data_IF_888944130194
#
_entry.id   IF_888944130194
#
_cell.length_a   1.000
_cell.length_b   1.000
_cell.length_c   1.000
_cell.angle_alpha   90.00
_cell.angle_beta   90.00
_cell.angle_gamma   90.00
#
_symmetry.space_group_name_H-M   'P 1'
#
loop_
_entity.id
_entity.type
_entity.pdbx_description
1 polymer ?
#
# COMPACT_ATOMS: atom_id res chain seq x y z
N UNK A 1 23.59 -29.23 -9.03
CA UNK A 1 22.67 -27.91 -8.32
C UNK A 1 22.14 -27.46 -9.95
N UNK A 2 20.86 -27.25 -10.03
CA UNK A 2 20.05 -26.92 -11.13
C UNK A 2 19.69 -25.34 -10.70
N UNK A 3 20.38 -24.75 -11.49
CA UNK A 3 19.71 -23.06 -11.63
C UNK A 3 18.16 -23.31 -11.60
N UNK A 4 17.19 -22.27 -11.04
CA UNK A 4 15.63 -22.26 -11.39
C UNK A 4 15.74 -20.71 -11.82
N UNK A 5 14.97 -20.71 -12.53
CA UNK A 5 14.66 -19.57 -13.35
C UNK A 5 13.22 -18.85 -12.87
N UNK A 6 12.85 -17.76 -12.38
CA UNK A 6 10.85 -17.49 -12.86
C UNK A 6 11.49 -16.41 -14.21
N UNK A 7 10.25 -16.76 -14.94
CA UNK A 7 10.12 -16.44 -16.05
C UNK A 7 8.68 -14.95 -15.82
N UNK A 8 9.00 -13.62 -15.32
CA UNK A 8 7.32 -13.30 -15.12
C UNK A 8 6.68 -12.76 -16.42
N UNK A 9 7.50 -12.79 -17.54
CA UNK A 9 6.24 -13.12 -18.76
C UNK A 9 7.37 -13.64 -19.61
N UNK A 10 6.69 -14.29 -20.44
CA UNK A 10 7.63 -14.80 -21.25
C UNK A 10 7.14 -14.36 -22.72
N UNK A 11 5.82 -13.37 -22.92
CA UNK A 11 6.07 -12.97 -24.28
C UNK A 11 7.16 -11.83 -24.12
N UNK A 12 7.10 -10.75 -23.18
CA UNK A 12 8.02 -9.73 -22.95
C UNK A 12 9.79 -10.40 -23.66
N UNK A 13 10.12 -11.49 -23.02
CA UNK A 13 11.38 -12.00 -23.01
C UNK A 13 10.91 -12.49 -24.74
N UNK A 14 10.37 -13.36 -25.45
CA UNK A 14 10.15 -13.60 -26.57
C UNK A 14 9.86 -12.55 -27.84
N UNK A 15 9.59 -11.83 -27.74
CA UNK A 15 9.93 -10.19 -28.40
C UNK A 15 10.93 -9.93 -28.08
N UNK A 16 11.31 -9.42 -26.96
CA UNK A 16 12.61 -8.99 -26.78
C UNK A 16 13.95 -9.22 -27.32
N UNK A 17 13.87 -10.54 -27.53
CA UNK A 17 15.22 -11.40 -27.95
C UNK A 17 14.57 -11.35 -29.30
N UNK A 18 13.51 -11.50 -30.12
CA UNK A 18 13.47 -11.22 -31.42
C UNK A 18 13.84 -10.37 -32.05
N UNK A 19 13.67 -8.57 -30.84
CA UNK A 19 13.94 -7.56 -30.71
C UNK A 19 15.31 -7.43 -31.19
N UNK A 20 16.49 -8.00 -30.15
CA UNK A 20 17.86 -7.72 -29.60
C UNK A 20 18.26 -8.37 -31.38
N UNK A 21 17.98 -9.84 -31.72
CA UNK A 21 18.40 -10.41 -32.71
C UNK A 21 18.38 -9.76 -33.80
N UNK A 22 17.85 -8.49 -34.10
CA UNK A 22 17.93 -7.88 -35.34
C UNK A 22 18.54 -6.90 -35.20
N UNK A 23 19.45 -6.44 -34.32
CA UNK A 23 20.21 -5.68 -34.20
C UNK A 23 21.80 -5.66 -33.77
N UNK A 24 22.20 -4.50 -34.69
CA UNK A 24 23.77 -5.09 -34.79
C UNK A 24 24.33 -4.58 -33.57
N UNK A 25 25.64 -5.12 -32.90
CA UNK A 25 26.57 -4.61 -31.95
C UNK A 25 26.61 -3.32 -31.93
N UNK A 26 27.01 -2.79 -32.92
CA UNK A 26 26.89 -1.03 -32.69
C UNK A 26 25.86 -0.21 -31.87
N UNK A 27 24.61 -0.87 -32.59
CA UNK A 27 23.52 -0.54 -32.33
C UNK A 27 22.87 -1.10 -30.41
N UNK A 28 23.07 -1.88 -29.62
CA UNK A 28 23.39 -2.31 -28.96
C UNK A 28 24.06 -1.54 -27.88
N UNK A 29 24.93 -1.45 -28.71
CA UNK A 29 26.28 -0.73 -27.60
C UNK A 29 25.93 1.03 -28.02
N UNK A 30 25.37 1.68 -28.48
CA UNK A 30 24.27 2.51 -28.39
C UNK A 30 23.29 2.68 -27.52
N UNK A 31 22.54 1.75 -27.77
CA UNK A 31 21.44 1.48 -26.38
C UNK A 31 22.28 1.73 -24.95
N UNK A 32 22.62 0.72 -24.81
CA UNK A 32 23.67 0.64 -23.32
C UNK A 32 24.29 1.57 -23.04
N UNK A 33 24.44 1.98 -24.35
CA UNK A 33 25.93 3.24 -23.67
C UNK A 33 24.61 4.53 -23.52
N UNK A 34 23.64 5.28 -23.61
CA UNK A 34 22.78 5.82 -23.93
C UNK A 34 22.01 5.68 -22.82
N UNK A 35 21.30 4.12 -22.25
CA UNK A 35 20.96 4.09 -21.12
C UNK A 35 21.66 4.05 -19.94
N UNK A 36 23.00 3.65 -19.88
CA UNK A 36 23.99 4.09 -18.80
C UNK A 36 24.02 5.81 -18.62
N UNK A 37 24.70 6.35 -19.53
CA UNK A 37 24.36 7.95 -19.51
C UNK A 37 23.04 8.29 -19.35
N UNK A 38 22.04 7.81 -19.42
CA UNK A 38 20.60 8.45 -19.00
C UNK A 38 20.42 8.11 -17.60
N UNK A 39 21.26 7.09 -16.80
CA UNK A 39 20.79 6.80 -15.69
C UNK A 39 21.67 7.47 -14.90
N UNK A 40 22.90 7.09 -15.22
CA UNK A 40 23.62 8.51 -14.54
C UNK A 40 23.89 10.00 -14.18
N UNK A 41 23.51 10.72 -15.39
CA UNK A 41 23.60 11.90 -15.77
C UNK A 41 23.10 12.65 -14.46
N UNK A 42 22.17 12.41 -13.93
CA UNK A 42 21.90 13.27 -12.81
C UNK A 42 23.02 13.62 -11.40
N UNK A 43 23.81 12.97 -11.79
CA UNK A 43 24.93 12.44 -10.55
C UNK A 43 26.03 13.13 -11.25
N UNK A 44 26.14 14.03 -12.55
CA UNK A 44 27.41 14.21 -13.04
C UNK A 44 27.03 15.72 -13.04
N UNK A 45 27.93 16.63 -13.65
CA UNK A 45 28.41 17.80 -13.93
C UNK A 45 26.95 18.69 -14.65
N UNK A 46 26.47 19.70 -13.37
CA UNK A 46 25.52 20.93 -13.62
C UNK A 46 25.28 21.06 -15.24
N UNK A 47 26.21 21.17 -16.37
CA UNK A 47 25.56 21.26 -17.91
C UNK A 47 25.19 20.07 -18.04
N UNK A 48 25.42 18.74 -17.88
CA UNK A 48 24.70 17.51 -18.13
C UNK A 48 23.15 17.54 -17.46
N UNK A 49 23.30 18.15 -16.23
CA UNK A 49 22.12 17.63 -15.59
C UNK A 49 21.11 18.93 -16.57
N UNK A 50 21.55 20.01 -16.90
CA UNK A 50 20.69 21.39 -17.42
C UNK A 50 19.78 20.87 -18.61
N UNK A 51 20.81 19.55 -19.28
CA UNK A 51 19.97 19.07 -20.49
C UNK A 51 18.65 18.37 -20.27
N UNK A 52 18.41 17.98 -18.95
CA UNK A 52 17.09 17.62 -18.78
C UNK A 52 16.42 18.36 -18.05
N UNK A 53 16.29 19.73 -17.62
CA UNK A 53 15.61 20.39 -16.99
C UNK A 53 15.49 21.89 -18.09
N UNK A 54 14.11 21.97 -17.81
CA UNK A 54 13.51 23.40 -18.68
C UNK A 54 14.30 24.57 -17.74
N UNK A 55 14.80 24.27 -16.46
CA UNK A 55 15.82 25.64 -15.92
C UNK A 55 16.34 25.14 -14.82
N UNK A 56 17.64 26.00 -15.10
CA UNK A 56 18.70 25.51 -13.58
C UNK A 56 18.03 25.31 -12.59
N UNK A 57 16.83 26.03 -11.65
CA UNK A 57 16.21 25.91 -10.80
C UNK A 57 15.95 24.72 -10.58
N UNK A 58 15.19 24.20 -11.58
CA UNK A 58 15.00 23.12 -11.93
C UNK A 58 15.90 21.89 -11.29
N UNK A 59 17.02 21.94 -12.70
CA UNK A 59 18.11 20.89 -12.33
C UNK A 59 18.91 20.68 -11.08
N UNK A 60 18.70 21.85 -10.08
CA UNK A 60 19.26 21.39 -9.09
C UNK A 60 18.17 20.98 -8.15
N UNK A 61 17.01 21.21 -8.34
CA UNK A 61 16.28 20.34 -7.15
C UNK A 61 16.10 19.34 -7.88
N UNK A 62 15.87 19.11 -8.96
CA UNK A 62 16.37 17.18 -9.70
C UNK A 62 17.81 16.81 -9.20
N UNK A 63 18.28 17.36 -9.35
CA UNK A 63 19.81 17.10 -8.80
C UNK A 63 19.37 16.61 -7.05
N UNK A 64 19.23 17.37 -6.27
CA UNK A 64 18.69 17.30 -4.88
C UNK A 64 18.29 15.89 -4.81
N UNK A 65 16.67 15.56 -5.04
CA UNK A 65 15.66 14.44 -5.75
C UNK A 65 16.83 13.28 -6.10
N UNK A 66 17.46 13.46 -7.19
CA UNK A 66 18.13 12.48 -7.71
C UNK A 66 19.13 11.28 -6.46
N UNK A 67 19.80 12.74 -5.87
CA UNK A 67 20.86 12.03 -4.11
C UNK A 67 20.28 11.73 -3.74
N UNK A 68 18.69 11.97 -3.57
CA UNK A 68 18.47 11.72 -1.97
C UNK A 68 17.43 10.44 -2.25
N UNK A 69 17.13 10.19 -4.00
CA UNK A 69 16.66 8.83 -4.21
C UNK A 69 17.45 7.84 -4.28
N UNK A 70 18.85 8.38 -4.44
CA UNK A 70 19.74 7.37 -4.58
C UNK A 70 20.06 7.15 -3.18
N UNK A 71 20.27 7.72 -2.11
CA UNK A 71 21.37 7.45 -1.08
C UNK A 71 19.88 6.49 -0.05
N UNK A 72 18.20 6.80 -0.47
CA UNK A 72 17.43 6.11 -0.42
C UNK A 72 16.93 4.95 -0.71
N UNK A 73 17.65 4.77 -2.52
CA UNK A 73 17.75 3.53 -3.14
C UNK A 73 18.95 2.70 -2.31
N UNK A 74 19.81 3.26 -2.07
CA UNK A 74 20.88 2.03 -0.94
C UNK A 74 20.49 1.74 0.57
N UNK A 75 20.79 3.06 0.98
CA UNK A 75 20.34 3.36 2.28
C UNK A 75 19.40 3.27 3.11
N UNK A 76 18.27 2.79 2.31
CA UNK A 76 16.35 3.38 2.86
C UNK A 76 16.30 2.80 3.90
N UNK A 77 16.68 1.46 4.94
CA UNK A 77 16.49 1.44 6.03
C UNK A 77 17.38 2.09 6.86
N UNK A 78 18.31 2.75 7.03
CA UNK A 78 19.10 3.24 7.26
C UNK A 78 18.55 4.60 7.98
N UNK A 79 18.41 5.37 6.71
CA UNK A 79 17.09 6.48 6.96
C UNK A 79 15.73 6.37 7.78
N UNK A 80 15.26 5.55 7.26
CA UNK A 80 13.79 4.77 8.05
C UNK A 80 14.38 4.74 9.59
N UNK A 81 15.03 3.76 9.99
CA UNK A 81 15.09 3.21 11.36
C UNK A 81 15.46 4.93 12.33
N UNK A 82 16.42 6.00 11.74
CA UNK A 82 16.91 7.29 12.10
C UNK A 82 15.62 7.89 11.87
N UNK A 83 14.95 8.37 10.88
CA UNK A 83 13.61 8.87 10.74
C UNK A 83 12.67 8.54 11.61
N UNK A 84 12.33 7.21 11.84
CA UNK A 84 11.47 7.21 12.58
C UNK A 84 11.73 7.38 14.63
N UNK A 85 13.34 6.74 14.55
CA UNK A 85 13.59 7.35 16.25
C UNK A 85 13.44 8.88 16.31
N UNK A 86 13.99 9.39 15.72
CA UNK A 86 13.96 10.94 15.76
C UNK A 86 12.61 11.53 15.92
N UNK A 87 11.45 11.22 14.76
CA UNK A 87 10.19 12.09 14.78
C UNK A 87 9.35 11.05 15.57
N UNK A 88 9.33 10.38 15.74
CA UNK A 88 8.25 9.44 16.49
C UNK A 88 8.41 9.05 18.04
N UNK A 89 7.71 9.16 18.75
CA UNK A 89 7.72 8.83 20.27
C UNK A 89 7.15 7.26 20.51
N UNK A 90 7.98 6.38 21.53
CA UNK A 90 7.29 5.47 21.69
C UNK A 90 6.03 5.20 21.61
N UNK A 91 5.34 6.30 22.04
CA UNK A 91 3.46 5.86 22.50
C UNK A 91 3.02 6.23 21.00
N UNK A 92 3.55 6.87 20.37
CA UNK A 92 3.00 7.09 18.65
C UNK A 92 3.01 5.67 18.06
N UNK A 93 4.27 5.02 18.27
CA UNK A 93 4.72 3.40 18.07
C UNK A 93 3.54 2.79 18.38
N UNK A 94 3.26 2.56 19.48
CA UNK A 94 2.66 1.82 20.39
C UNK A 94 1.06 2.09 20.02
N UNK A 95 0.22 3.23 19.56
CA UNK A 95 -0.92 3.43 19.34
C UNK A 95 -1.07 2.57 17.61
N UNK A 96 -0.05 2.89 16.80
CA UNK A 96 -0.29 2.64 15.37
C UNK A 96 -0.22 1.39 15.58
N UNK A 97 0.53 0.83 16.49
CA UNK A 97 0.72 -1.18 16.28
C UNK A 97 -0.67 -1.43 17.26
N UNK A 98 -1.31 -0.59 18.19
CA UNK A 98 -2.63 -1.08 18.33
C UNK A 98 -3.85 -0.87 17.19
N UNK A 99 -3.98 0.71 16.54
CA UNK A 99 -4.61 0.58 15.58
C UNK A 99 -4.72 -0.74 14.52
N UNK A 100 -2.87 -0.74 13.83
CA UNK A 100 -3.29 -2.06 13.18
C UNK A 100 -3.83 -2.74 14.40
N UNK A 101 -3.47 -3.74 15.06
CA UNK A 101 -4.19 -4.93 15.12
C UNK A 101 -5.62 -5.09 15.17
N UNK A 102 -6.24 -3.99 15.74
CA UNK A 102 -7.66 -3.66 16.33
C UNK A 102 -8.20 -3.45 14.24
N UNK A 103 -7.74 -2.81 13.39
CA UNK A 103 -8.33 -3.00 12.22
C UNK A 103 -8.09 -4.39 11.75
N UNK A 104 -7.03 -5.17 11.86
CA UNK A 104 -6.92 -6.75 11.17
C UNK A 104 -7.79 -7.50 12.06
N UNK A 105 -8.28 -7.38 13.25
CA UNK A 105 -8.99 -7.57 14.33
C UNK A 105 -10.39 -7.98 13.66
N UNK A 106 -11.02 -6.79 12.77
CA UNK A 106 -12.14 -6.86 11.90
C UNK A 106 -12.09 -6.92 10.98
N UNK A 107 -10.95 -6.81 10.39
CA UNK A 107 -10.36 -7.27 9.19
C UNK A 107 -11.12 -9.10 9.01
N UNK A 108 -10.15 -10.09 9.70
CA UNK A 108 -10.26 -11.31 9.63
C UNK A 108 -11.44 -11.72 10.38
N UNK A 109 -12.84 -10.98 11.49
CA UNK A 109 -13.96 -11.44 11.78
C UNK A 109 -15.11 -11.00 10.68
N UNK A 110 -14.44 -10.15 9.80
CA UNK A 110 -15.17 -9.86 8.37
C UNK A 110 -15.26 -11.40 7.45
N UNK A 111 -14.06 -11.50 7.33
CA UNK A 111 -13.55 -12.89 6.39
C UNK A 111 -14.25 -14.47 7.06
N UNK A 112 -14.15 -14.64 8.31
CA UNK A 112 -13.99 -15.74 9.18
C UNK A 112 -15.77 -16.57 9.67
N UNK A 113 -16.74 -15.01 9.02
CA UNK A 113 -17.84 -15.76 9.16
C UNK A 113 -18.85 -16.63 8.02
N UNK A 114 -18.21 -16.28 6.72
CA UNK A 114 -17.92 -17.07 5.60
C UNK A 114 -17.85 -18.39 4.98
N UNK A 115 -18.79 -19.14 4.44
CA UNK A 115 -18.14 -20.48 3.77
C UNK A 115 -17.10 -20.47 2.77
N UNK A 116 -17.63 -19.76 1.54
CA UNK A 116 -16.25 -20.07 0.62
C UNK A 116 -14.74 -19.55 0.82
N UNK A 117 -15.41 -18.29 1.53
CA UNK A 117 -14.04 -17.33 2.10
C UNK A 117 -13.46 -18.06 3.20
N UNK A 118 -14.36 -18.20 4.42
CA UNK A 118 -13.62 -19.19 5.27
C UNK A 118 -12.89 -20.47 4.99
N UNK A 119 -13.09 -21.50 3.84
CA UNK A 119 -12.84 -22.05 3.72
C UNK A 119 -11.42 -21.85 2.65
N UNK A 120 -11.34 -20.86 1.92
CA UNK A 120 -10.38 -20.34 1.64
C UNK A 120 -8.97 -20.07 2.27
N UNK A 121 -9.73 -19.57 3.37
CA UNK A 121 -8.56 -18.88 4.20
C UNK A 121 -7.95 -19.66 5.28
N UNK A 122 -9.10 -20.83 5.86
CA UNK A 122 -8.30 -22.02 6.77
C UNK A 122 -7.76 -22.67 5.70
N UNK A 123 -8.35 -23.11 4.57
CA UNK A 123 -6.98 -23.56 3.43
C UNK A 123 -5.85 -23.15 3.16
N UNK A 124 -5.41 -21.90 3.11
CA UNK A 124 -4.44 -20.61 3.11
C UNK A 124 -3.81 -20.87 4.35
N UNK A 125 -4.45 -21.05 5.28
CA UNK A 125 -3.69 -20.98 6.56
C UNK A 125 -2.66 -22.69 6.94
N UNK A 126 -3.80 -23.44 6.36
CA UNK A 126 -2.76 -24.89 6.59
C UNK A 126 -2.15 -25.09 5.94
N UNK A 127 -1.55 -23.70 4.47
CA UNK A 127 -0.60 -24.30 3.71
C UNK A 127 0.60 -23.98 3.71
N UNK A 128 0.04 -22.58 5.21
CA UNK A 128 1.28 -21.98 5.39
C UNK A 128 2.04 -22.64 6.66
N UNK A 129 3.16 -22.42 7.31
CA UNK A 129 4.00 -22.76 8.36
C UNK A 129 3.03 -22.25 9.28
N UNK A 130 2.85 -22.89 10.08
CA UNK A 130 1.48 -22.91 11.60
C UNK A 130 2.29 -21.68 12.23
N UNK A 131 2.98 -21.04 11.89
CA UNK A 131 3.97 -19.65 12.75
C UNK A 131 3.66 -18.25 12.07
N UNK A 132 2.82 -18.67 10.58
CA UNK A 132 2.34 -17.41 10.28
C UNK A 132 0.85 -17.18 10.14
N UNK A 133 0.64 -17.00 11.11
CA UNK A 133 -0.39 -16.39 11.09
C UNK A 133 -1.62 -15.12 10.43
N UNK A 134 -2.50 -15.79 9.32
CA UNK A 134 -3.30 -14.49 8.53
C UNK A 134 -3.70 -13.38 8.98
N UNK A 135 -3.52 -12.32 8.01
CA UNK A 135 -2.05 -12.06 7.63
C UNK A 135 -1.75 -11.79 8.70
N UNK A 136 0.00 -12.54 8.55
CA UNK A 136 0.96 -12.40 9.90
C UNK A 136 1.68 -11.37 9.45
N UNK A 137 1.47 -10.31 10.75
CA UNK A 137 1.98 -8.90 11.14
C UNK A 137 1.84 -7.72 9.50
N UNK A 138 0.85 -6.95 10.16
CA UNK A 138 1.19 -5.75 9.46
C UNK A 138 2.62 -5.34 10.61
N UNK A 139 3.71 -5.51 10.08
CA UNK A 139 5.22 -5.16 10.97
C UNK A 139 5.04 -3.71 10.37
N UNK A 140 4.40 -3.01 11.58
CA UNK A 140 4.85 -1.64 10.69
C UNK A 140 6.59 -1.63 11.21
N UNK A 141 7.16 -0.55 10.05
CA UNK A 141 8.66 -0.42 9.93
C UNK A 141 9.48 -0.23 11.17
N UNK A 142 8.12 -0.28 12.39
CA UNK A 142 8.30 -0.04 14.09
C UNK A 142 8.99 -1.31 14.43
N UNK A 143 9.45 -2.10 13.54
CA UNK A 143 9.81 -3.21 14.15
C UNK A 143 11.50 -2.89 14.02
N UNK A 144 12.18 -2.20 12.65
CA UNK A 144 13.29 -1.00 13.29
C UNK A 144 13.90 -0.20 14.23
N UNK A 145 12.43 -0.23 15.13
CA UNK A 145 12.51 0.94 16.03
C UNK A 145 13.00 0.65 17.46
N UNK A 146 13.21 -0.29 17.69
CA UNK A 146 13.53 -1.46 19.44
C UNK A 146 15.45 -1.53 19.03
N UNK A 147 15.66 -0.93 19.60
CA UNK A 147 17.07 -0.88 20.62
C UNK A 147 17.59 -2.88 20.21
N UNK A 148 17.00 -3.74 20.70
CA UNK A 148 17.38 -4.84 19.64
C UNK A 148 17.65 -5.32 18.65
N UNK A 149 17.37 -4.25 17.39
CA UNK A 149 17.60 -4.47 16.05
C UNK A 149 18.83 -3.21 15.45
N UNK A 150 19.30 -2.61 16.42
CA UNK A 150 19.85 -1.70 16.08
C UNK A 150 21.71 -2.37 15.23
N UNK A 151 21.98 -3.59 16.35
CA UNK A 151 22.76 -4.60 16.07
C UNK A 151 22.71 -5.13 14.93
N UNK A 152 21.52 -4.95 14.55
CA UNK A 152 21.32 -5.77 12.96
C UNK A 152 21.28 -4.75 12.07
N UNK A 153 20.95 -3.63 12.21
CA UNK A 153 21.13 -2.71 11.47
C UNK A 153 22.88 -2.27 11.28
N UNK A 154 23.79 -2.16 12.14
CA UNK A 154 24.89 -2.43 12.15
C UNK A 154 25.49 -3.45 11.32
N UNK A 155 25.63 -4.37 11.90
CA UNK A 155 25.82 -5.25 11.05
C UNK A 155 25.44 -5.69 9.08
N UNK A 156 24.07 -5.38 8.95
CA UNK A 156 23.68 -4.98 7.58
C UNK A 156 24.52 -4.37 6.90
N UNK A 157 24.63 -3.11 7.65
CA UNK A 157 26.03 -2.25 7.02
C UNK A 157 27.28 -1.94 7.36
N UNK A 158 27.60 -2.92 7.86
CA UNK A 158 28.97 -3.59 8.44
C UNK A 158 30.09 -3.63 7.07
N UNK A 159 29.46 -4.02 6.32
CA UNK A 159 30.33 -4.19 4.61
C UNK A 159 29.84 -2.97 3.80
N UNK A 160 29.40 -1.52 4.24
CA UNK A 160 29.29 -0.52 3.34
C UNK A 160 30.91 0.17 3.74
N UNK A 161 31.37 1.07 2.56
CA UNK A 161 32.24 1.09 2.79
C UNK A 161 32.58 2.72 3.47
N UNK A 162 33.50 3.02 3.54
CA UNK A 162 33.75 4.50 3.98
C UNK A 162 33.48 5.30 3.02
N UNK A 163 32.94 6.94 2.82
CA UNK A 163 32.79 7.59 1.55
C UNK A 163 34.11 7.44 1.08
N UNK A 164 34.45 7.57 -0.26
CA UNK A 164 34.83 7.44 -1.21
C UNK A 164 35.27 9.04 -1.57
N UNK A 165 36.16 9.71 -2.52
CA UNK A 165 35.84 10.89 -3.02
C UNK A 165 34.97 10.94 -3.97
N UNK A 166 34.88 9.55 -4.97
CA UNK A 166 33.89 10.03 -5.73
C UNK A 166 32.65 9.61 -5.57
N UNK A 167 31.16 10.11 -6.07
CA UNK A 167 29.86 9.31 -5.83
C UNK A 167 29.76 8.33 -6.82
N UNK A 168 30.71 7.50 -7.73
CA UNK A 168 30.55 6.46 -8.67
C UNK A 168 31.39 5.34 -7.66
N UNK A 169 32.37 5.92 -7.37
CA UNK A 169 33.11 4.98 -6.47
C UNK A 169 31.73 4.36 -5.17
N UNK A 170 31.50 5.23 -4.81
CA UNK A 170 30.87 4.88 -3.56
C UNK A 170 29.57 4.27 -4.12
N UNK A 171 28.94 4.78 -5.19
CA UNK A 171 27.98 3.61 -5.97
C UNK A 171 28.19 1.96 -6.19
N UNK A 172 29.29 1.94 -7.00
CA UNK A 172 29.79 0.51 -7.19
C UNK A 172 30.57 0.07 -6.05
N UNK A 173 30.51 0.84 -4.92
CA UNK A 173 31.49 -0.23 -3.61
C UNK A 173 30.13 -0.14 -2.80
N UNK A 174 29.15 0.25 -3.21
CA UNK A 174 27.62 0.23 -2.15
C UNK A 174 26.91 -1.12 -2.61
N UNK A 175 26.98 -1.00 -3.96
CA UNK A 175 26.21 -2.08 -5.24
C UNK A 175 27.23 -3.24 -5.17
N UNK A 176 28.02 -3.59 -4.76
CA UNK A 176 29.21 -4.47 -4.64
C UNK A 176 28.90 -5.34 -3.30
N UNK A 177 28.79 -4.67 -1.58
CA UNK A 177 28.67 -4.54 -1.01
C UNK A 177 26.75 -5.74 -0.62
N UNK A 178 25.96 -4.92 -1.26
CA UNK A 178 24.43 -5.26 -1.62
C UNK A 178 24.56 -6.68 -2.23
N UNK A 179 25.62 -6.79 -3.21
CA UNK A 179 25.35 -8.07 -3.82
C UNK A 179 26.04 -9.31 -2.51
N UNK A 180 27.09 -8.86 -2.21
CA UNK A 180 27.87 -9.65 -0.71
C UNK A 180 27.07 -10.14 0.38
N UNK A 181 26.19 -9.16 0.66
CA UNK A 181 25.12 -9.16 2.39
C UNK A 181 23.92 -10.85 2.25
N UNK A 182 24.13 -10.74 1.02
CA UNK A 182 22.87 -11.42 0.14
C UNK A 182 21.45 -11.37 0.94
N UNK A 183 21.66 -9.80 1.66
CA UNK A 183 21.17 -9.13 2.46
C UNK A 183 19.64 -8.44 2.04
N UNK A 184 18.57 -9.64 2.07
CA UNK A 184 17.26 -9.54 1.68
C UNK A 184 17.14 -8.71 0.84
N UNK A 185 16.76 -8.79 -0.77
CA UNK A 185 15.97 -7.98 -1.68
C UNK A 185 14.70 -7.78 -1.25
N UNK A 186 14.11 -8.28 -0.11
CA UNK A 186 13.16 -7.35 0.82
C UNK A 186 13.66 -5.50 1.48
N UNK A 187 14.90 -5.19 1.51
CA UNK A 187 15.44 -4.10 1.61
C UNK A 187 15.41 -2.86 -0.02
N UNK A 188 16.01 -3.79 -0.78
CA UNK A 188 16.50 -3.53 -2.08
C UNK A 188 15.27 -2.66 -3.23
N UNK A 189 13.97 -3.13 -3.12
CA UNK A 189 12.69 -2.74 -3.36
C UNK A 189 12.07 -1.47 -2.97
N UNK A 190 12.49 -1.49 -1.85
CA UNK A 190 12.24 0.22 -1.19
C UNK A 190 12.49 1.21 -2.15
N UNK A 191 11.46 1.76 -3.04
CA UNK A 191 11.86 2.92 -3.83
C UNK A 191 10.91 4.09 -2.92
N UNK A 192 11.32 5.14 -2.42
CA UNK A 192 10.67 6.44 -2.04
C UNK A 192 10.32 7.58 -3.37
N UNK A 193 8.94 7.28 -3.69
CA UNK A 193 8.69 8.67 -4.18
C UNK A 193 7.64 9.36 -3.54
N UNK A 194 7.65 9.68 -2.61
CA UNK A 194 6.94 10.32 -1.68
C UNK A 194 5.34 9.72 -1.68
N UNK A 195 4.88 9.23 -2.36
CA UNK A 195 3.50 8.73 -2.63
C UNK A 195 3.00 7.56 -1.94
N UNK A 196 3.87 6.32 -2.00
CA UNK A 196 4.24 4.76 -1.13
C UNK A 196 4.01 5.38 0.19
N UNK A 197 2.92 4.89 1.01
CA UNK A 197 2.55 4.67 2.42
C UNK A 197 2.77 3.25 2.79
N UNK A 198 2.00 2.29 2.27
CA UNK A 198 2.58 0.89 2.20
C UNK A 198 3.49 -0.26 1.60
N UNK A 199 4.06 -0.80 2.21
CA UNK A 199 5.02 -1.82 1.54
C UNK A 199 4.46 -3.55 1.67
N UNK A 200 4.60 -3.91 0.30
CA UNK A 200 4.34 -5.56 0.52
C UNK A 200 5.19 -6.61 0.31
N UNK A 201 5.69 -7.21 1.20
CA UNK A 201 6.58 -8.23 1.24
C UNK A 201 5.98 -9.52 0.33
N UNK A 202 6.14 -10.05 -1.14
CA UNK A 202 5.38 -10.91 -1.26
C UNK A 202 5.39 -11.90 -0.61
N UNK A 203 7.02 -12.34 0.07
CA UNK A 203 7.77 -13.18 -0.05
C UNK A 203 7.41 -14.32 1.74
N UNK A 204 7.52 -12.64 2.45
CA UNK A 204 6.88 -13.31 3.84
C UNK A 204 5.17 -13.66 3.87
N UNK A 205 3.92 -12.49 3.04
CA UNK A 205 2.90 -12.32 3.21
C UNK A 205 2.47 -11.38 4.63
N UNK A 206 3.27 -10.32 4.15
CA UNK A 206 3.01 -9.00 5.25
C UNK A 206 2.75 -7.57 4.52
N UNK A 207 2.35 -7.03 5.08
CA UNK A 207 3.08 -5.51 4.59
C UNK A 207 3.36 -4.66 5.61
N UNK A 208 3.91 -3.69 5.44
CA UNK A 208 4.73 -2.41 6.23
C UNK A 208 4.51 -1.11 6.06
N UNK A 209 3.96 -0.24 6.90
CA UNK A 209 3.71 1.03 7.04
C UNK A 209 4.82 2.10 6.89
N UNK A 210 4.87 2.63 5.83
CA UNK A 210 5.95 3.95 5.32
C UNK A 210 5.83 4.80 6.54
N UNK A 211 6.92 5.60 7.27
CA UNK A 211 6.72 6.58 7.79
C UNK A 211 5.70 7.57 7.06
N UNK A 212 5.80 7.91 5.74
CA UNK A 212 4.70 8.72 4.97
C UNK A 212 3.44 8.75 5.16
N UNK A 213 2.62 6.96 5.92
CA UNK A 213 1.65 6.63 5.99
C UNK A 213 1.12 7.62 7.76
N UNK A 214 2.57 7.91 8.53
CA UNK A 214 2.47 8.31 9.90
C UNK A 214 1.92 9.50 9.74
N UNK A 215 1.90 10.26 8.89
CA UNK A 215 1.96 11.72 8.60
C UNK A 215 0.73 12.15 8.24
N UNK A 216 0.33 13.67 8.92
CA UNK A 216 -1.18 14.04 8.62
C UNK A 216 -1.13 13.96 6.90
N UNK A 217 -2.37 13.81 6.71
CA UNK A 217 -3.39 13.39 6.90
C UNK A 217 -3.88 12.01 7.58
N UNK A 218 -3.44 11.18 7.28
CA UNK A 218 -2.88 9.82 7.70
C UNK A 218 -2.99 9.46 9.30
N UNK A 219 -2.21 9.97 10.04
CA UNK A 219 -1.78 9.85 11.85
C UNK A 219 -1.64 11.47 12.09
N UNK A 220 -1.91 11.11 13.31
CA UNK A 220 -1.21 12.06 14.13
C UNK A 220 -1.57 11.78 15.86
N UNK A 221 -0.67 11.49 16.62
CA UNK A 221 -1.00 10.96 18.23
C UNK A 221 -2.39 11.89 18.50
N UNK A 222 -2.10 13.21 18.20
CA UNK A 222 -3.55 14.17 18.70
C UNK A 222 -4.73 13.74 18.29
N UNK A 223 -4.88 13.22 16.80
CA UNK A 223 -6.28 13.22 16.30
C UNK A 223 -7.32 12.65 16.84
N UNK A 224 -8.14 12.90 16.33
CA UNK A 224 -9.41 12.19 16.73
C UNK A 224 -9.89 10.84 16.08
N UNK A 225 -10.20 9.54 16.90
CA UNK A 225 -10.16 8.05 16.28
C UNK A 225 -10.87 8.17 15.26
N UNK A 226 -11.57 8.73 15.08
CA UNK A 226 -12.45 8.90 13.13
C UNK A 226 -11.44 9.57 12.59
N UNK A 227 -10.63 10.37 12.57
CA UNK A 227 -9.47 10.87 11.72
C UNK A 227 -8.38 9.60 11.53
N UNK A 228 -7.79 9.13 12.56
CA UNK A 228 -7.05 7.98 12.93
C UNK A 228 -7.31 6.94 12.25
N UNK A 229 -8.57 6.07 11.76
CA UNK A 229 -9.30 4.93 11.39
C UNK A 229 -9.56 5.54 9.75
N UNK A 230 -10.20 6.56 10.10
CA UNK A 230 -10.32 7.10 8.93
C UNK A 230 -9.43 7.08 7.61
N UNK A 231 -8.74 7.27 7.99
CA UNK A 231 -7.37 7.55 7.26
C UNK A 231 -6.43 6.35 7.37
N UNK A 232 -5.16 6.26 8.37
CA UNK A 232 -4.25 5.29 8.28
C UNK A 232 -5.25 4.00 8.39
N UNK A 233 -6.18 4.07 9.27
CA UNK A 233 -7.15 2.67 9.29
C UNK A 233 -7.82 2.41 7.85
N UNK A 234 -8.01 2.96 7.03
CA UNK A 234 -8.07 2.45 5.52
C UNK A 234 -6.94 1.95 4.75
N UNK A 235 -5.62 2.65 4.93
CA UNK A 235 -4.87 2.24 4.04
C UNK A 235 -4.25 0.98 4.78
N UNK A 236 -4.47 0.71 6.07
CA UNK A 236 -4.07 -1.04 6.61
C UNK A 236 -5.30 -1.68 5.95
N UNK A 237 -6.15 -1.09 5.94
CA UNK A 237 -7.25 -2.10 5.36
C UNK A 237 -7.28 -2.64 4.16
N UNK A 238 -6.83 -1.54 2.59
CA UNK A 238 -6.40 -1.83 1.91
C UNK A 238 -5.64 -2.75 1.70
N UNK A 239 -4.24 -2.49 2.43
CA UNK A 239 -3.04 -3.53 2.30
C UNK A 239 -3.43 -5.20 3.08
N UNK A 240 -4.47 -5.02 3.80
CA UNK A 240 -4.89 -6.48 4.21
C UNK A 240 -5.86 -7.37 3.03
N UNK A 241 -6.32 -6.25 2.30
CA UNK A 241 -7.31 -6.38 1.47
C UNK A 241 -6.24 -6.83 -0.32
N UNK A 242 -5.09 -6.25 -0.56
CA UNK A 242 -3.87 -6.31 -1.29
C UNK A 242 -3.67 -7.94 -1.11
N UNK A 243 -2.93 -8.27 0.28
CA UNK A 243 -2.59 -9.39 0.64
C UNK A 243 -3.69 -10.57 0.16
N UNK A 244 -4.92 -10.54 0.84
CA UNK A 244 -6.07 -11.40 0.69
C UNK A 244 -5.83 -12.17 -1.29
N UNK A 245 -5.86 -10.87 -1.92
CA UNK A 245 -6.27 -10.91 -3.19
C UNK A 245 -5.24 -11.21 -4.28
N UNK A 246 -3.73 -11.39 -3.15
CA UNK A 246 -2.50 -11.94 -3.51
C UNK A 246 -2.55 -13.62 -3.69
N UNK A 247 -3.33 -13.68 -2.66
CA UNK A 247 -3.48 -15.35 -2.20
C UNK A 247 -4.20 -16.04 -3.15
N UNK A 248 -5.53 -15.12 -3.43
CA UNK A 248 -6.37 -15.38 -4.19
C UNK A 248 -5.85 -15.62 -5.63
N UNK A 249 -4.56 -15.22 -5.85
CA UNK A 249 -3.85 -15.16 -7.68
C UNK A 249 -4.06 -16.33 -7.94
N UNK A 250 -3.31 -17.39 -7.59
CA UNK A 250 -3.06 -18.70 -7.51
C UNK A 250 -4.74 -19.77 -7.39
N UNK A 251 -5.71 -19.21 -6.65
CA UNK A 251 -6.93 -19.85 -6.48
C UNK A 251 -7.63 -19.65 -8.05
N UNK A 252 -8.55 -20.52 -8.33
CA UNK A 252 -9.45 -20.86 -10.31
C UNK A 252 -10.34 -19.16 -9.83
N UNK A 253 -10.44 -19.38 -10.64
CA UNK A 253 -11.73 -17.69 -11.57
C UNK A 253 -13.08 -17.86 -10.58
N UNK A 254 -13.58 -19.00 -10.53
CA UNK A 254 -14.71 -19.52 -9.72
C UNK A 254 -14.71 -19.21 -8.28
N UNK A 255 -13.34 -19.94 -7.95
CA UNK A 255 -13.21 -19.32 -5.99
C UNK A 255 -12.83 -17.63 -6.07
N UNK A 256 -12.10 -17.17 -6.81
CA UNK A 256 -12.11 -15.47 -6.80
C UNK A 256 -13.42 -14.68 -7.29
N UNK A 257 -14.21 -15.06 -7.90
CA UNK A 257 -15.23 -14.50 -8.15
C UNK A 257 -16.72 -14.56 -7.00
N UNK A 258 -16.21 -15.90 -6.65
CA UNK A 258 -17.27 -16.05 -5.33
C UNK A 258 -16.86 -15.20 -3.92
N UNK A 259 -15.66 -15.28 -3.56
CA UNK A 259 -15.11 -14.28 -2.73
C UNK A 259 -14.89 -12.97 -2.80
N UNK A 260 -14.99 -12.09 -4.27
CA UNK A 260 -15.26 -10.84 -4.07
C UNK A 260 -16.60 -10.96 -4.48
N UNK A 261 -17.99 -11.49 -4.32
CA UNK A 261 -19.16 -11.21 -4.55
C UNK A 261 -19.37 -11.55 -2.89
N UNK A 262 -18.87 -12.24 -2.26
CA UNK A 262 -19.34 -12.55 -1.25
C UNK A 262 -18.72 -11.08 0.03
N UNK A 263 -17.84 -10.93 -0.16
CA UNK A 263 -17.08 -10.00 0.10
C UNK A 263 -18.77 -8.50 -0.43
N UNK A 264 -18.61 -8.16 -1.27
CA UNK A 264 -19.55 -6.95 -1.77
C UNK A 264 -20.74 -7.43 -1.06
N UNK A 265 -20.79 -8.02 -0.90
CA UNK A 265 -22.70 -8.82 -0.56
C UNK A 265 -22.75 -8.39 1.01
N UNK A 266 -22.02 -8.83 1.84
CA UNK A 266 -22.08 -9.20 3.50
C UNK A 266 -22.40 -7.89 3.77
N UNK A 267 -21.22 -6.89 3.25
CA UNK A 267 -21.37 -5.48 3.99
C UNK A 267 -22.34 -4.99 3.93
N UNK A 268 -23.38 -5.39 3.25
CA UNK A 268 -24.26 -4.61 2.29
C UNK A 268 -25.90 -5.33 1.91
N UNK A 269 -26.68 -5.90 2.97
CA UNK A 269 -27.91 -6.23 3.08
C UNK A 269 -28.75 -5.39 3.55
N UNK A 270 -29.67 -5.04 2.92
CA UNK A 270 -31.23 -5.37 3.17
C UNK A 270 -31.69 -6.91 2.20
N UNK A 271 -32.12 -7.57 2.35
CA UNK A 271 -32.73 -8.73 1.70
C UNK A 271 -33.86 -7.77 1.29
N UNK A 272 -34.10 -7.67 0.64
CA UNK A 272 -35.66 -7.61 -0.11
C UNK A 272 -35.65 -8.68 -0.85
N UNK A 273 -37.17 -9.38 -0.61
CA UNK A 273 -37.56 -10.21 -2.03
C UNK A 273 -37.57 -10.08 -2.95
N UNK A 274 -37.25 -10.56 -4.56
CA UNK A 274 -37.47 -9.79 -5.41
C UNK A 274 -38.99 -9.82 -5.62
N UNK A 275 -39.41 -8.65 -6.16
CA UNK A 275 -40.61 -8.48 -7.14
C UNK A 275 -40.54 -7.36 -7.57
N UNK A 276 -40.07 -7.52 -8.97
CA UNK A 276 -39.94 -6.35 -10.71
C UNK A 276 -38.96 -5.31 -9.97
N UNK A 277 -37.62 -5.65 -10.74
CA UNK A 277 -37.05 -4.35 -10.54
C UNK A 277 -36.23 -4.78 -12.75
N UNK A 278 -37.18 -4.51 -13.24
CA UNK A 278 -36.69 -4.03 -15.08
C UNK A 278 -36.17 -2.86 -15.11
N UNK A 279 -34.96 -2.84 -14.89
CA UNK A 279 -34.54 -1.31 -15.23
C UNK A 279 -32.96 -1.49 -14.96
N UNK A 280 -32.52 -0.67 -16.20
CA UNK A 280 -31.09 -0.78 -16.60
C UNK A 280 -30.14 -0.28 -15.12
N UNK A 281 -29.25 -1.08 -15.15
CA UNK A 281 -27.91 -0.78 -14.20
C UNK A 281 -27.29 0.77 -14.67
N UNK A 282 -27.33 1.78 -13.62
CA UNK A 282 -26.68 2.42 -14.42
C UNK A 282 -25.07 2.14 -14.44
N UNK A 283 -23.71 2.43 -15.40
CA UNK A 283 -22.62 1.86 -15.78
C UNK A 283 -22.00 1.41 -14.82
N UNK A 284 -21.57 0.45 -15.00
CA UNK A 284 -20.72 -0.05 -13.68
C UNK A 284 -19.21 1.03 -13.81
N UNK A 285 -18.94 1.23 -12.72
CA UNK A 285 -17.99 1.94 -12.31
C UNK A 285 -16.63 1.98 -13.05
N UNK A 286 -15.59 3.12 -13.39
CA UNK A 286 -13.86 2.45 -13.80
C UNK A 286 -13.28 2.12 -12.80
N UNK A 287 -13.55 1.56 -11.71
CA UNK A 287 -12.47 0.77 -11.16
C UNK A 287 -13.23 -0.84 -11.18
N UNK A 288 -12.00 -1.67 -10.75
CA UNK A 288 -12.78 -3.15 -11.25
C UNK A 288 -13.54 -3.91 -10.08
N UNK A 289 -14.37 -4.89 -10.62
CA UNK A 289 -14.87 -5.51 -9.43
C UNK A 289 -14.06 -5.69 -8.30
N UNK A 290 -13.18 -6.56 -8.54
CA UNK A 290 -11.85 -7.03 -7.80
C UNK A 290 -11.85 -5.90 -6.51
N UNK A 291 -11.30 -4.49 -7.59
CA UNK A 291 -10.84 -3.74 -6.69
C UNK A 291 -11.67 -2.71 -5.77
N UNK A 292 -12.91 -2.92 -6.09
CA UNK A 292 -14.30 -2.77 -5.64
C UNK A 292 -14.20 -3.29 -4.29
N UNK A 293 -14.44 -4.55 -4.30
CA UNK A 293 -14.49 -5.84 -3.26
C UNK A 293 -13.73 -5.28 -2.13
N UNK A 294 -12.19 -5.07 -2.63
CA UNK A 294 -11.03 -4.99 -1.92
C UNK A 294 -11.45 -3.78 -0.94
N UNK A 295 -11.56 -2.68 -1.36
CA UNK A 295 -12.15 -1.22 -0.87
C UNK A 295 -13.58 -1.44 0.11
N UNK A 296 -14.61 -2.11 -0.19
CA UNK A 296 -15.79 -2.31 0.46
C UNK A 296 -15.20 -3.30 1.88
N UNK A 297 -14.40 -4.30 1.88
CA UNK A 297 -13.82 -4.80 2.88
C UNK A 297 -13.02 -3.67 3.73
N UNK A 298 -12.45 -3.36 3.19
CA UNK A 298 -11.25 -2.19 3.55
C UNK A 298 -11.97 -1.37 4.61
N UNK A 299 -12.76 -1.14 4.09
CA UNK A 299 -13.33 0.29 4.49
C UNK A 299 -14.67 -0.50 5.97
N UNK A 300 -14.92 -1.33 5.46
CA UNK A 300 -16.25 -2.23 6.22
C UNK A 300 -14.72 -2.50 7.81
N UNK A 301 -13.69 -3.33 7.64
CA UNK A 301 -12.90 -3.56 8.66
C UNK A 301 -12.45 -1.97 9.76
N UNK A 302 -11.94 -1.20 8.65
CA UNK A 302 -11.72 0.27 9.29
C UNK A 302 -12.68 0.85 10.05
N UNK A 303 -13.82 1.07 9.75
CA UNK A 303 -15.01 1.68 10.09
C UNK A 303 -15.57 0.58 11.60
N UNK A 304 -15.94 -0.47 11.37
CA UNK A 304 -16.08 -1.76 12.55
C UNK A 304 -15.32 -1.28 13.68
N UNK A 305 -13.48 -1.33 13.41
CA UNK A 305 -12.74 -0.91 14.30
C UNK A 305 -12.85 0.68 15.17
N UNK A 306 -13.08 1.14 14.20
CA UNK A 306 -13.64 2.75 14.84
C UNK A 306 -14.44 3.07 15.60
N UNK A 307 -15.72 1.91 15.45
CA UNK A 307 -16.90 2.10 16.23
C UNK A 307 -16.89 1.26 17.75
N UNK A 308 -15.63 -0.19 17.08
CA UNK A 308 -15.43 -0.44 18.68
C UNK A 308 -14.49 0.49 19.70
N UNK A 309 -13.57 1.04 18.91
CA UNK A 309 -12.60 2.39 19.77
C UNK A 309 -13.77 3.40 20.51
N UNK A 310 -14.31 3.69 20.00
CA UNK A 310 -15.62 5.07 20.57
C UNK A 310 -16.91 4.77 20.78
N UNK A 311 -17.25 3.35 21.11
CA UNK A 311 -18.25 3.53 21.75
C UNK A 311 -19.49 3.53 20.86
N UNK A 312 -19.48 2.92 19.68
CA UNK A 312 -20.74 3.62 18.36
C UNK A 312 -20.57 4.58 18.00
N UNK A 313 -19.11 5.67 17.82
CA UNK A 313 -18.58 6.63 17.16
C UNK A 313 -19.27 7.70 17.97
N UNK A 314 -19.30 7.70 19.01
CA UNK A 314 -19.80 9.00 19.72
C UNK A 314 -19.39 10.42 20.32
N UNK A 315 -17.83 9.80 20.18
CA UNK A 315 -16.84 10.17 20.36
C UNK A 315 -16.10 11.37 19.48
N UNK A 316 -15.71 12.57 20.16
CA UNK A 316 -15.25 13.97 19.65
C UNK A 316 -15.81 14.79 18.67
N UNK A 317 -15.93 15.97 18.95
CA UNK A 317 -16.32 17.08 17.64
C UNK A 317 -14.78 18.00 17.78
N UNK A 318 -14.68 17.87 16.32
CA UNK A 318 -13.43 19.27 16.14
C UNK A 318 -14.22 20.79 16.08
N UNK A 319 -13.32 21.36 16.69
CA UNK A 319 -13.57 23.09 16.56
C UNK A 319 -13.73 23.42 15.40
N UNK A 320 -14.78 24.49 15.08
CA UNK A 320 -15.46 24.90 13.87
C UNK A 320 -16.00 23.78 12.96
N UNK A 321 -16.22 22.41 13.36
CA UNK A 321 -17.00 21.42 12.69
C UNK A 321 -17.52 20.44 13.68
N UNK A 322 -18.55 21.45 14.51
CA UNK A 322 -19.32 20.88 15.74
C UNK A 322 -20.99 20.17 14.83
N UNK A 323 -21.11 20.30 14.01
CA UNK A 323 -22.44 19.48 13.02
C UNK A 323 -21.33 18.05 12.21
N UNK A 324 -20.27 18.11 12.45
CA UNK A 324 -20.07 16.80 12.21
C UNK A 324 -19.86 15.74 13.46
N UNK A 325 -20.71 14.79 13.17
CA UNK A 325 -20.45 13.41 13.68
C UNK A 325 -19.11 13.00 13.61
N UNK A 326 -18.73 11.60 14.44
CA UNK A 326 -17.41 11.02 14.82
C UNK A 326 -17.32 10.18 13.35
N UNK A 327 -18.70 10.09 12.79
CA UNK A 327 -18.91 8.60 11.81
C UNK A 327 -18.91 9.79 10.42
N UNK A 328 -19.47 11.18 10.43
CA UNK A 328 -19.16 11.61 9.21
C UNK A 328 -18.03 12.00 9.24
N UNK A 329 -16.88 12.26 10.29
CA UNK A 329 -15.84 12.84 10.07
C UNK A 329 -14.62 11.81 9.93
N UNK A 330 -15.17 9.95 9.95
CA UNK A 330 -14.30 8.98 9.46
C UNK A 330 -14.73 8.95 7.76
N UNK A 331 -15.85 9.26 7.59
CA UNK A 331 -16.00 8.86 6.35
C UNK A 331 -15.55 10.25 5.14
N UNK A 332 -15.64 11.64 5.86
CA UNK A 332 -14.62 12.71 5.31
C UNK A 332 -13.00 11.99 5.35
N UNK A 333 -12.80 11.58 5.93
CA UNK A 333 -11.10 11.45 6.77
C UNK A 333 -10.53 10.29 5.71
N UNK A 334 -11.31 8.64 4.87
CA UNK A 334 -11.17 8.14 4.57
C UNK A 334 -11.59 8.36 2.82
N UNK A 335 -12.13 9.56 2.67
CA UNK A 335 -12.09 10.25 1.41
C UNK A 335 -10.80 10.97 1.11
N UNK A 336 -10.47 11.86 1.64
CA UNK A 336 -9.01 13.01 2.14
C UNK A 336 -7.60 11.80 2.10
N UNK A 337 -8.05 10.98 2.39
CA UNK A 337 -6.98 10.01 2.42
C UNK A 337 -6.49 9.55 0.91
N UNK A 338 -7.74 9.33 -0.26
CA UNK A 338 -7.49 9.48 -1.33
C UNK A 338 -7.61 11.02 -2.18
N UNK A 339 -7.61 11.44 -1.99
CA UNK A 339 -7.32 12.81 -2.81
C UNK A 339 -5.89 12.93 -3.32
N UNK A 340 -5.65 13.55 -4.60
CA UNK A 340 -4.22 13.92 -5.33
C UNK A 340 -4.65 12.59 -5.93
N UNK A 341 -5.19 11.57 -5.87
CA UNK A 341 -4.95 10.32 -6.72
C UNK A 341 -5.46 10.48 -8.35
N UNK A 342 -5.18 9.99 -9.49
CA UNK A 342 -6.06 10.35 -10.65
C UNK A 342 -6.97 10.06 -10.86
N UNK A 343 -7.39 8.82 -10.00
CA UNK A 343 -8.68 8.08 -9.83
C UNK A 343 -9.61 8.23 -8.55
N UNK A 344 -9.25 9.03 -7.45
CA UNK A 344 -9.26 9.59 -5.95
C UNK A 344 -10.93 9.57 -6.17
N UNK A 345 -11.28 10.37 -7.07
CA UNK A 345 -13.18 10.08 -6.86
C UNK A 345 -13.95 9.07 -6.94
N UNK A 346 -13.28 7.80 -7.81
CA UNK A 346 -13.71 6.89 -8.24
C UNK A 346 -13.04 5.68 -6.57
N UNK A 347 -12.58 6.05 -6.02
CA UNK A 347 -11.84 5.57 -4.99
C UNK A 347 -12.52 5.48 -3.49
N UNK A 348 -13.20 6.65 -3.86
CA UNK A 348 -13.38 7.11 -2.50
C UNK A 348 -15.58 7.05 -2.53
N UNK A 349 -15.90 7.20 -3.93
CA UNK A 349 -17.27 7.45 -4.00
C UNK A 349 -17.70 5.76 -4.30
N UNK A 350 -16.92 5.11 -4.98
CA UNK A 350 -17.44 4.06 -5.31
C UNK A 350 -18.09 3.01 -4.17
N UNK A 351 -16.63 2.44 -3.33
CA UNK A 351 -17.02 1.42 -2.24
C UNK A 351 -18.20 2.48 -1.50
N UNK A 352 -18.05 3.76 -0.88
CA UNK A 352 -19.39 4.38 -0.28
C UNK A 352 -20.54 4.67 -0.80
N UNK A 353 -20.73 4.41 -2.29
CA UNK A 353 -22.45 4.33 -2.62
C UNK A 353 -22.92 2.68 -2.15
N UNK A 354 -22.33 1.79 -2.10
CA UNK A 354 -21.95 0.14 -1.38
C UNK A 354 -22.21 0.50 0.20
N UNK A 355 -22.27 1.23 0.97
CA UNK A 355 -22.06 1.27 2.11
C UNK A 355 -22.60 1.89 2.81
N UNK A 356 -23.96 1.09 3.53
CA UNK A 356 -25.00 1.74 4.30
C UNK A 356 -24.60 2.69 5.68
N UNK A 357 -23.38 2.38 6.17
CA UNK A 357 -23.09 3.12 7.52
C UNK A 357 -22.93 4.08 7.07
N UNK A 358 -22.91 4.46 5.45
CA UNK A 358 -22.25 5.89 4.99
C UNK A 358 -23.70 6.39 5.05
N UNK A 359 -24.58 5.95 4.05
CA UNK A 359 -25.80 6.47 3.90
C UNK A 359 -26.09 6.79 5.10
N UNK A 360 -26.72 6.23 6.01
CA UNK A 360 -26.97 6.10 7.60
C UNK A 360 -26.14 7.64 7.88
N UNK A 361 -25.07 7.96 7.67
CA UNK A 361 -24.17 8.85 8.70
C UNK A 361 -24.72 10.28 8.19
N UNK A 362 -24.76 10.03 6.67
CA UNK A 362 -25.17 11.15 5.42
C UNK A 362 -26.93 11.06 5.19
N UNK A 363 -27.65 10.56 5.86
CA UNK A 363 -28.67 10.60 5.62
C UNK A 363 -29.42 10.57 4.02
N UNK A 364 -28.51 9.95 3.23
CA UNK A 364 -28.74 9.57 1.80
C UNK A 364 -30.30 8.57 1.90
N UNK A 365 -30.95 9.59 0.97
CA UNK A 365 -32.05 8.89 0.39
C UNK A 365 -31.20 7.76 -0.77
N UNK A 366 -32.32 6.34 -0.70
CA UNK A 366 -31.91 5.55 -1.89
C UNK A 366 -32.24 6.25 -2.91
N UNK A 367 -31.50 5.61 -3.90
CA UNK A 367 -31.61 5.92 -5.29
C UNK A 367 -30.79 7.30 -5.43
N UNK A 368 -30.21 8.01 -4.29
CA UNK A 368 -29.39 8.99 -4.60
C UNK A 368 -27.95 8.94 -5.16
N UNK A 369 -27.50 9.99 -5.83
CA UNK A 369 -26.01 9.79 -6.44
C UNK A 369 -24.87 9.11 -5.59
N UNK A 370 -25.31 8.93 -4.42
CA UNK A 370 -24.46 8.25 -3.21
C UNK A 370 -24.93 7.14 -2.45
N UNK A 371 -25.93 6.70 -2.91
CA UNK A 371 -26.66 5.48 -2.22
C UNK A 371 -27.79 4.54 -3.07
N UNK A 372 -26.96 3.45 -3.48
CA UNK A 372 -27.36 2.71 -4.80
C UNK A 372 -27.42 1.19 -4.04
N UNK A 373 -28.92 0.72 -3.99
CA UNK A 373 -28.71 -0.67 -3.56
C UNK A 373 -28.65 -1.21 -4.73
N UNK A 374 -27.67 -2.61 -4.21
CA UNK A 374 -27.05 -3.42 -5.52
C UNK A 374 -27.55 -4.46 -4.95
N UNK A 375 -28.12 -5.27 -5.86
CA UNK A 375 -28.67 -6.70 -5.98
C UNK A 375 -27.59 -7.61 -6.12
N UNK A 376 -27.06 -8.47 -5.22
CA UNK A 376 -26.25 -9.78 -4.60
C UNK A 376 -26.82 -10.86 -5.23
N UNK A 377 -26.54 -11.08 -6.46
CA UNK A 377 -26.89 -12.13 -7.13
C UNK A 377 -25.77 -13.27 -7.56
#
# INVERSE_FOLDING_TARGET
>A
MALRFVIDNVFFFSEFFALVSNLSESQMAYYVGWATVQGLSLLTKPEVINFYYPSRSEALQGHVLACAGLSHHYMGLAFYATYIREEFSPHEVADVTALVRHVRKFFREGFSSSGALKDFIDKSQQSLDQNAPFPSAASAPLSFVTDSQEGQLNELFRHFPDQKPSIFDNIQSVAAARRMTRADTRAANFRWNGKVRLYYLTDDKRFELLPTALEPPFYSAEAPPAVKYGALGAEIGDAMAALVSMWLRDADENTRAKVYTEALCRHNRPVIPVETATTQVPSWPNISRRELAERVVSLNAAFRAFLDATDGGNQYRLDGYESLTGKRMFFIFWCMAQCGASDGKHKCHDPLRLFRYFARAFECKVGSAMFTITECT
#
